data_IF_244571509328
#
_entry.id   IF_244571509328
#
_cell.length_a   1.000
_cell.length_b   1.000
_cell.length_c   1.000
_cell.angle_alpha   90.00
_cell.angle_beta   90.00
_cell.angle_gamma   90.00
#
_symmetry.space_group_name_H-M   'P 1'
#
loop_
_entity.id
_entity.type
_entity.pdbx_description
1 polymer ?
#
# COMPACT_ATOMS: atom_id res chain seq x y z
N UNK A 1 23.06 6.11 -6.09
CA UNK A 1 22.37 5.58 -7.26
C UNK A 1 21.30 5.83 -7.84
N UNK A 2 21.02 6.36 -8.81
CA UNK A 2 19.61 6.26 -9.22
C UNK A 2 18.16 5.60 -9.11
N UNK A 3 17.17 5.32 -8.71
CA UNK A 3 16.13 4.33 -8.95
C UNK A 3 15.14 4.58 -9.29
N UNK A 4 14.19 4.23 -9.92
CA UNK A 4 12.68 4.30 -10.50
C UNK A 4 11.50 4.48 -8.94
N UNK A 5 10.47 5.53 -8.82
CA UNK A 5 10.08 5.29 -7.55
C UNK A 5 9.20 4.32 -7.89
N UNK A 6 8.89 3.27 -8.76
CA UNK A 6 8.33 2.05 -8.46
C UNK A 6 9.22 1.01 -8.34
N UNK A 7 10.70 1.00 -8.64
CA UNK A 7 11.34 0.07 -8.06
C UNK A 7 11.52 0.53 -6.48
N UNK A 8 11.65 1.72 -6.33
CA UNK A 8 11.97 2.32 -5.00
C UNK A 8 10.28 1.85 -4.03
N UNK A 9 9.46 1.75 -4.38
CA UNK A 9 8.32 1.04 -3.81
C UNK A 9 8.45 -0.32 -3.51
N UNK A 10 8.95 -1.28 -4.58
CA UNK A 10 8.91 -2.54 -4.25
C UNK A 10 9.87 -3.15 -3.42
N UNK A 11 11.37 -2.26 -3.37
CA UNK A 11 11.26 -2.48 -2.75
C UNK A 11 11.84 -2.37 -0.97
N UNK A 12 11.10 -0.86 -0.88
CA UNK A 12 10.30 -0.78 0.68
C UNK A 12 9.03 -1.66 1.35
N UNK A 13 8.63 -2.10 -0.03
CA UNK A 13 7.66 -3.72 0.53
C UNK A 13 8.29 -4.62 1.10
N UNK A 14 9.51 -4.94 -0.25
CA UNK A 14 10.10 -6.53 0.18
C UNK A 14 10.63 -6.25 1.90
N UNK A 15 11.06 -4.98 1.67
CA UNK A 15 12.01 -4.88 3.15
C UNK A 15 10.79 -5.00 4.57
N UNK A 16 9.35 -4.69 4.72
CA UNK A 16 8.37 -5.33 5.13
C UNK A 16 7.77 -6.11 5.25
N UNK A 17 8.73 -7.34 4.51
CA UNK A 17 8.59 -8.53 4.50
C UNK A 17 7.07 -9.05 3.66
N UNK A 18 6.86 -8.03 2.79
CA UNK A 18 5.88 -8.86 1.54
C UNK A 18 6.34 -9.63 0.52
N UNK A 19 5.79 -10.72 0.48
CA UNK A 19 6.61 -11.69 -0.19
C UNK A 19 5.43 -12.01 -1.87
N UNK A 20 4.16 -11.41 -1.39
CA UNK A 20 3.22 -11.33 -2.45
C UNK A 20 2.35 -10.62 -2.90
N UNK A 21 1.98 -9.86 -4.15
CA UNK A 21 1.53 -8.75 -4.43
C UNK A 21 0.13 -9.08 -5.37
N UNK A 22 -0.81 -9.05 -5.08
CA UNK A 22 -2.34 -9.13 -5.33
C UNK A 22 -2.38 -7.78 -6.82
N UNK A 23 -2.57 -8.24 -7.87
CA UNK A 23 -2.88 -6.76 -8.89
C UNK A 23 -3.82 -7.91 -9.78
N UNK A 24 -4.36 -6.33 -10.81
CA UNK A 24 -4.65 -6.63 -12.26
C UNK A 24 -3.77 -5.68 -13.11
N UNK A 25 -2.56 -6.08 -13.51
CA UNK A 25 -1.73 -5.06 -14.15
C UNK A 25 -1.82 -4.13 -15.07
N UNK A 26 -1.48 -3.09 -14.62
CA UNK A 26 -1.65 -2.67 -15.98
C UNK A 26 -0.51 -1.06 -15.97
N UNK A 27 -0.46 -0.08 -16.78
CA UNK A 27 0.35 0.76 -17.20
C UNK A 27 1.23 1.90 -16.06
N UNK A 28 0.23 2.27 -15.38
CA UNK A 28 0.83 3.08 -14.52
C UNK A 28 1.68 2.37 -13.73
N UNK A 29 1.96 1.44 -13.41
CA UNK A 29 2.93 0.84 -12.50
C UNK A 29 3.84 -0.25 -12.75
N UNK A 30 4.04 0.01 -13.82
CA UNK A 30 5.12 -1.22 -14.53
C UNK A 30 6.41 -1.03 -14.04
N UNK A 31 7.24 0.04 -13.27
CA UNK A 31 8.58 -0.29 -12.69
C UNK A 31 7.99 -0.25 -11.26
N UNK A 32 7.12 -0.93 -10.54
CA UNK A 32 6.60 -1.30 -9.40
C UNK A 32 6.56 -3.17 -9.64
N UNK A 33 5.96 -3.32 -10.64
CA UNK A 33 5.99 -5.02 -10.97
C UNK A 33 7.37 -5.40 -11.29
N UNK A 34 8.16 -4.61 -12.05
CA UNK A 34 9.36 -5.04 -12.24
C UNK A 34 10.17 -5.36 -11.35
N UNK A 35 10.21 -3.74 -10.55
CA UNK A 35 11.26 -3.74 -8.85
C UNK A 35 10.65 -5.05 -7.68
N UNK A 36 9.46 -5.65 -7.92
CA UNK A 36 8.91 -6.73 -7.62
C UNK A 36 9.05 -8.41 -7.66
N UNK A 37 9.33 -8.35 -8.70
CA UNK A 37 10.11 -9.61 -9.65
C UNK A 37 11.31 -9.25 -9.58
N UNK A 38 11.95 -8.09 -9.33
CA UNK A 38 13.71 -8.27 -9.49
C UNK A 38 13.85 -8.54 -7.73
N UNK A 39 13.44 -8.27 -6.47
CA UNK A 39 13.10 -8.38 -5.36
C UNK A 39 12.42 -10.02 -5.17
N UNK A 40 11.99 -11.08 -6.01
CA UNK A 40 11.64 -11.85 -5.63
C UNK A 40 10.34 -12.34 -4.88
N UNK A 41 9.39 -11.66 -5.14
CA UNK A 41 8.60 -11.44 -5.04
C UNK A 41 7.08 -11.76 -6.01
N UNK A 42 6.01 -12.59 -5.54
CA UNK A 42 5.40 -13.14 -6.31
C UNK A 42 4.30 -12.35 -6.79
N UNK A 43 4.05 -11.99 -8.14
CA UNK A 43 2.79 -11.14 -8.66
C UNK A 43 2.15 -11.88 -9.04
N UNK A 44 0.58 -11.89 -8.23
CA UNK A 44 -0.50 -12.61 -8.58
C UNK A 44 -1.13 -12.17 -9.60
N UNK A 45 -1.74 -12.29 -10.74
CA UNK A 45 -2.55 -10.56 -11.41
C UNK A 45 -3.69 -11.66 -11.85
N UNK A 46 -4.86 -11.37 -11.42
CA UNK A 46 -5.96 -11.52 -11.15
C UNK A 46 -6.93 -10.57 -12.57
N UNK A 47 -8.17 -11.64 -12.93
CA UNK A 47 -8.63 -11.15 -13.96
C UNK A 47 -9.28 -9.80 -13.87
N UNK A 48 -10.06 -9.63 -12.68
CA UNK A 48 -10.49 -8.13 -12.00
C UNK A 48 -9.54 -7.32 -10.70
N UNK A 49 -9.80 -6.10 -10.85
CA UNK A 49 -9.62 -5.43 -9.69
C UNK A 49 -9.78 -6.52 -7.94
N UNK A 50 -11.33 -5.90 -8.24
CA UNK A 50 -12.50 -6.70 -6.81
C UNK A 50 -11.48 -7.74 -6.55
N UNK A 51 -11.50 -8.86 -7.50
CA UNK A 51 -11.00 -10.30 -6.88
C UNK A 51 -9.52 -9.88 -6.62
N UNK A 52 -8.66 -8.91 -7.06
CA UNK A 52 -7.24 -8.80 -6.59
C UNK A 52 -7.09 -8.36 -4.97
N UNK A 53 -8.26 -7.43 -4.88
CA UNK A 53 -8.74 -7.35 -3.53
C UNK A 53 -8.74 -8.26 -2.74
N UNK A 54 -9.73 -9.34 -2.71
CA UNK A 54 -10.52 -9.83 -2.19
C UNK A 54 -9.25 -11.13 -2.02
N UNK A 55 -8.45 -11.83 -2.66
CA UNK A 55 -7.59 -12.17 -2.90
C UNK A 55 -6.19 -11.99 -1.60
N UNK A 56 -6.28 -10.64 -1.84
CA UNK A 56 -5.36 -9.77 -1.09
C UNK A 56 -5.98 -9.80 0.57
N UNK A 57 -7.44 -9.65 0.83
CA UNK A 57 -7.90 -9.72 2.06
C UNK A 57 -7.71 -11.54 2.51
N UNK A 58 -7.97 -12.32 1.67
CA UNK A 58 -8.54 -13.50 1.96
C UNK A 58 -6.53 -14.41 2.75
N UNK A 59 -5.89 -13.67 1.37
CA UNK A 59 -4.55 -14.39 2.04
C UNK A 59 -4.08 -13.32 3.04
N UNK A 60 -4.56 -12.25 3.71
CA UNK A 60 -3.89 -11.47 5.03
C UNK A 60 -5.05 -12.07 5.73
N UNK A 61 -6.30 -12.49 6.22
CA UNK A 61 -6.89 -13.15 7.32
C UNK A 61 -6.20 -14.65 7.83
N UNK A 62 -6.23 -15.61 6.38
CA UNK A 62 -5.03 -17.00 6.63
C UNK A 62 -3.70 -16.46 7.09
N UNK A 63 -3.12 -15.95 6.59
CA UNK A 63 -1.70 -15.69 6.93
C UNK A 63 -1.31 -15.01 8.08
N UNK A 64 -2.17 -14.19 8.32
CA UNK A 64 -2.12 -12.94 9.85
C UNK A 64 -1.16 -11.91 9.36
N UNK A 65 -0.51 -11.96 8.16
CA UNK A 65 -0.09 -11.22 7.52
C UNK A 65 -0.10 -9.85 7.09
N UNK A 66 0.31 -8.43 6.48
CA UNK A 66 -0.52 -7.97 6.24
C UNK A 66 0.00 -8.00 4.38
N UNK A 67 -0.82 -7.85 3.36
CA UNK A 67 -0.55 -7.70 1.89
C UNK A 67 -0.90 -6.70 1.49
N UNK A 68 -0.63 -6.57 0.04
CA UNK A 68 -0.90 -5.91 -0.91
C UNK A 68 -1.78 -5.90 -2.13
N UNK A 69 -2.44 -5.06 -2.14
CA UNK A 69 -3.34 -4.72 -3.62
C UNK A 69 -2.91 -3.66 -4.15
N UNK A 70 -2.37 -3.85 -5.60
CA UNK A 70 -1.89 -2.73 -6.22
C UNK A 70 -2.83 -2.76 -7.64
N UNK A 71 -3.60 -1.93 -8.34
CA UNK A 71 -4.45 -1.50 -9.12
C UNK A 71 -4.03 -0.04 -9.99
N UNK A 72 -4.86 0.17 -11.20
CA UNK A 72 -4.75 1.50 -11.85
C UNK A 72 -5.60 2.58 -11.03
N UNK A 73 -6.09 3.53 -11.35
CA UNK A 73 -6.60 4.15 -11.27
C UNK A 73 -8.62 4.29 -11.84
N UNK A 74 -8.88 3.17 -12.73
CA UNK A 74 -10.04 2.57 -12.88
C UNK A 74 -10.24 1.44 -11.94
N UNK A 75 -9.15 0.80 -11.48
CA UNK A 75 -9.11 -0.36 -11.12
C UNK A 75 -9.19 -0.33 -9.86
N UNK A 76 -9.23 0.85 -9.29
CA UNK A 76 -9.70 1.66 -8.18
C UNK A 76 -11.12 1.52 -7.13
N UNK A 77 -11.75 2.37 -8.49
CA UNK A 77 -13.16 2.09 -8.29
C UNK A 77 -13.63 0.70 -8.08
N UNK A 78 -12.90 -0.63 -8.81
CA UNK A 78 -13.34 -1.86 -9.02
C UNK A 78 -12.59 -2.63 -7.74
N UNK A 79 -11.75 -2.00 -6.52
CA UNK A 79 -10.95 -3.25 -5.62
C UNK A 79 -12.26 -1.85 -4.77
N UNK A 80 -12.83 -0.99 -4.80
CA UNK A 80 -13.94 -0.88 -3.29
C UNK A 80 -15.00 -1.58 -2.64
N UNK A 81 -15.27 -2.20 -3.18
CA UNK A 81 -16.13 -3.99 -2.55
C UNK A 81 -14.92 -4.67 -1.48
N UNK A 82 -14.18 -4.95 -1.99
CA UNK A 82 -12.95 -5.74 -1.61
C UNK A 82 -12.44 -5.10 0.11
N UNK A 83 -12.17 -3.27 -0.04
CA UNK A 83 -11.72 -2.08 0.50
C UNK A 83 -12.69 -2.70 1.91
N UNK A 84 -14.45 -2.40 1.20
CA UNK A 84 -14.77 -2.48 2.54
C UNK A 84 -15.03 -3.89 3.24
N UNK A 85 -14.90 -5.12 2.64
CA UNK A 85 -14.91 -6.30 2.79
C UNK A 85 -13.51 -6.12 4.16
N UNK A 86 -12.05 -5.60 3.70
CA UNK A 86 -11.38 -5.82 4.35
C UNK A 86 -11.31 -4.55 5.47
N UNK A 87 -12.07 -3.41 5.42
CA UNK A 87 -12.54 -2.47 6.58
C UNK A 87 -13.18 -3.10 7.97
N UNK A 88 -14.50 -4.06 6.98
CA UNK A 88 -15.12 -4.97 8.35
C UNK A 88 -14.55 -5.57 8.83
N UNK A 89 -13.75 -6.30 8.68
CA UNK A 89 -13.10 -7.76 9.15
C UNK A 89 -11.88 -7.14 9.91
N UNK A 90 -11.32 -6.04 9.35
CA UNK A 90 -9.92 -5.74 10.36
C UNK A 90 -8.88 -5.97 9.59
N UNK A 91 -8.71 -6.22 8.72
CA UNK A 91 -7.85 -7.28 7.83
C UNK A 91 -6.69 -6.16 7.38
N UNK A 92 -5.28 -5.96 7.84
CA UNK A 92 -4.30 -5.02 7.26
C UNK A 92 -3.90 -5.05 5.76
N UNK A 93 -4.86 -4.50 5.04
CA UNK A 93 -4.36 -4.77 3.24
C UNK A 93 -4.17 -3.59 3.29
N UNK A 94 -2.73 -3.44 2.31
CA UNK A 94 -2.34 -1.66 1.64
C UNK A 94 -2.83 -2.13 0.19
N UNK A 95 -3.65 -1.20 0.30
CA UNK A 95 -4.31 -0.66 -1.04
C UNK A 95 -3.18 0.49 -1.88
N UNK A 96 -2.96 -0.23 -2.69
CA UNK A 96 -1.86 1.22 -3.68
C UNK A 96 -2.56 1.56 -5.17
N UNK A 97 -2.65 1.97 -5.47
CA UNK A 97 -3.45 3.05 -6.48
C UNK A 97 -2.37 3.43 -7.16
N UNK A 98 -1.91 3.53 -8.80
CA UNK A 98 -1.39 3.96 -9.42
C UNK A 98 -2.33 4.94 -10.45
N UNK A 99 -2.24 6.38 -9.93
CA UNK A 99 -3.24 7.54 -10.06
C UNK A 99 -2.29 8.69 -10.99
N UNK A 100 -3.13 9.57 -11.98
CA UNK A 100 -2.84 10.74 -12.90
C UNK A 100 -1.73 10.98 -12.33
N UNK A 101 -1.35 11.70 -13.69
CA UNK A 101 0.15 12.86 -13.22
C UNK A 101 0.29 13.65 -12.00
N UNK A 102 0.77 14.47 -11.54
CA UNK A 102 1.00 15.28 -10.23
C UNK A 102 0.44 16.50 -11.05
N UNK A 103 1.60 16.64 -11.88
CA UNK A 103 1.99 17.74 -12.50
C UNK A 103 0.39 18.48 -13.66
N UNK A 104 -0.48 17.09 -14.03
CA UNK A 104 -1.43 17.41 -14.29
C UNK A 104 -3.09 16.97 -13.25
N UNK A 105 -2.07 17.08 -12.02
CA UNK A 105 -3.95 16.83 -10.75
C UNK A 105 -4.92 18.38 -10.83
N UNK A 106 -6.11 17.96 -11.13
CA UNK A 106 -7.18 19.31 -10.89
C UNK A 106 -7.67 19.51 -12.53
N UNK A 107 -6.97 18.99 -13.56
CA UNK A 107 -6.77 19.49 -14.86
C UNK A 107 -8.26 18.77 -15.64
N UNK A 108 -8.74 17.85 -15.16
CA UNK A 108 -9.55 16.49 -15.75
C UNK A 108 -9.07 15.25 -16.30
N UNK A 109 -7.52 15.24 -16.16
CA UNK A 109 -6.61 14.23 -17.18
C UNK A 109 -7.25 12.69 -17.32
N UNK A 110 -6.46 12.17 -18.28
CA UNK A 110 -7.03 10.66 -18.56
C UNK A 110 -7.16 10.18 -16.67
N UNK A 111 -8.33 9.28 -16.56
CA UNK A 111 -8.47 8.21 -15.75
C UNK A 111 -8.46 9.21 -14.05
N UNK A 112 -8.16 10.57 -14.59
CA UNK A 112 -7.94 11.26 -12.78
C UNK A 112 -9.46 10.95 -12.05
N UNK A 113 -8.95 10.89 -10.97
CA UNK A 113 -10.09 10.78 -9.94
C UNK A 113 -9.90 11.24 -8.28
N UNK A 114 -10.49 11.47 -7.45
CA UNK A 114 -9.83 11.47 -6.50
C UNK A 114 -10.14 10.20 -5.13
N UNK A 115 -9.01 9.41 -5.42
CA UNK A 115 -8.83 7.91 -5.09
C UNK A 115 -8.56 8.22 -3.12
N UNK A 116 -7.84 9.18 -3.08
CA UNK A 116 -7.62 9.45 -1.46
C UNK A 116 -8.96 10.14 -0.94
N UNK A 117 -9.90 10.65 -1.47
CA UNK A 117 -11.26 11.18 -0.84
C UNK A 117 -11.82 10.01 -0.79
N UNK A 118 -11.45 9.19 -1.80
CA UNK A 118 -13.04 8.07 -2.00
C UNK A 118 -12.24 6.93 -1.01
N UNK A 119 -11.25 6.90 -0.89
CA UNK A 119 -10.65 5.94 0.44
C UNK A 119 -10.77 6.07 1.77
N UNK A 120 -10.29 7.35 1.82
CA UNK A 120 -10.60 7.71 3.13
C UNK A 120 -12.04 7.08 4.47
N UNK A 121 -13.00 7.32 4.23
CA UNK A 121 -14.15 6.00 4.71
C UNK A 121 -14.37 5.25 4.68
N UNK A 122 -13.57 4.02 3.99
CA UNK A 122 -12.91 3.02 4.11
C UNK A 122 -11.55 2.31 4.44
N UNK A 123 -11.05 3.22 4.87
CA UNK A 123 -9.53 2.99 5.18
C UNK A 123 -8.93 3.58 6.56
N UNK A 124 -7.92 3.21 7.64
CA UNK A 124 -7.59 3.89 8.52
C UNK A 124 -6.33 5.26 8.08
N UNK A 125 -6.13 5.07 6.92
CA UNK A 125 -5.25 6.10 6.41
C UNK A 125 -5.48 6.09 5.15
N UNK A 126 -5.28 7.44 4.35
CA UNK A 126 -5.61 6.87 2.95
C UNK A 126 -4.67 8.34 2.45
N UNK A 127 -3.49 8.45 1.68
CA UNK A 127 -2.63 9.31 1.19
C UNK A 127 -2.20 9.43 -0.15
N UNK A 128 -2.14 10.41 -0.67
CA UNK A 128 -1.13 10.66 -2.06
C UNK A 128 0.48 10.97 -1.80
N UNK A 129 1.37 10.14 -2.57
CA UNK A 129 2.75 10.55 -2.25
C UNK A 129 3.39 11.32 -3.20
N UNK A 130 3.61 12.61 -3.01
CA UNK A 130 3.74 13.13 -4.08
C UNK A 130 5.44 13.33 -4.23
N UNK A 131 5.84 12.96 -3.69
CA UNK A 131 7.39 13.31 -3.53
C UNK A 131 7.89 11.47 -3.23
N UNK A 132 9.10 11.01 -4.81
CA UNK A 132 9.28 9.97 -4.71
C UNK A 132 10.22 9.79 -3.69
N UNK A 133 10.91 10.70 -3.35
CA UNK A 133 12.04 9.99 -2.06
C UNK A 133 11.51 9.63 -0.72
N UNK A 134 10.02 10.31 -0.79
CA UNK A 134 9.39 9.86 0.65
C UNK A 134 8.48 8.28 0.34
N UNK A 135 8.89 7.84 -0.65
CA UNK A 135 7.81 6.39 -0.11
C UNK A 135 8.45 5.21 0.64
N UNK A 136 9.62 5.33 0.65
CA UNK A 136 9.67 4.42 2.15
C UNK A 136 9.39 5.18 3.49
N UNK A 137 9.05 6.11 3.40
CA UNK A 137 8.32 6.76 4.60
C UNK A 137 7.11 6.17 4.57
N UNK A 138 6.30 6.67 3.48
CA UNK A 138 4.90 6.51 2.93
C UNK A 138 4.05 5.22 3.70
N UNK A 139 5.33 3.92 3.20
CA UNK A 139 4.92 2.29 3.16
C UNK A 139 5.42 2.24 4.55
N UNK A 140 6.47 2.93 5.37
CA UNK A 140 6.36 2.60 6.73
C UNK A 140 5.43 2.87 7.46
N UNK A 141 4.63 4.33 7.61
CA UNK A 141 3.55 4.93 8.22
C UNK A 141 2.17 3.96 7.59
N UNK A 142 2.32 3.80 6.39
CA UNK A 142 0.92 2.67 5.94
C UNK A 142 0.77 1.55 6.86
N UNK A 143 2.09 0.82 7.20
CA UNK A 143 2.35 -0.71 7.73
C UNK A 143 1.90 -0.39 8.95
N UNK A 144 2.69 1.03 9.97
CA UNK A 144 2.54 1.20 11.03
C UNK A 144 0.99 1.41 11.26
N UNK A 145 0.05 1.95 10.87
CA UNK A 145 -1.00 2.41 10.79
C UNK A 145 -2.17 1.45 10.69
N UNK A 146 -1.69 0.56 9.74
CA UNK A 146 -2.29 -1.14 9.21
C UNK A 146 -2.69 -1.97 10.56
N UNK A 147 -1.36 -1.56 11.12
CA UNK A 147 -1.09 -2.62 12.68
C UNK A 147 -1.23 -2.47 14.00
N UNK A 148 -1.72 -1.28 14.01
CA UNK A 148 -1.46 -0.35 15.39
C UNK A 148 -3.11 -0.49 15.96
N UNK A 149 -3.20 -0.97 16.74
CA UNK A 149 -5.05 -0.75 17.84
C UNK A 149 -5.50 -1.59 17.18
N UNK A 150 -6.53 -1.52 16.38
CA UNK A 150 -7.54 -2.43 15.35
C UNK A 150 -6.94 -2.26 13.99
N UNK A 151 -6.18 -3.59 13.60
CA UNK A 151 -6.05 -3.88 12.25
C UNK A 151 -6.79 -3.43 11.01
N UNK A 152 -6.52 -2.98 10.00
CA UNK A 152 -7.29 -2.51 9.51
C UNK A 152 -6.55 -2.05 8.13
N UNK A 153 -7.30 -2.08 6.67
CA UNK A 153 -7.09 -1.51 5.37
C UNK A 153 -6.39 0.03 5.54
N UNK A 154 -5.31 -0.16 4.58
CA UNK A 154 -4.96 1.21 4.30
C UNK A 154 -4.80 1.64 2.79
N UNK A 155 -4.75 2.96 2.33
CA UNK A 155 -4.35 3.10 0.78
C UNK A 155 -3.19 4.32 0.69
N UNK A 156 -2.80 4.03 -0.39
CA UNK A 156 -1.58 5.08 -1.09
C UNK A 156 -1.59 5.03 -2.41
N UNK A 157 -2.25 6.56 -2.80
CA UNK A 157 -2.31 7.04 -4.50
C UNK A 157 -0.69 6.93 -4.51
N UNK A 158 -0.22 6.73 -5.79
CA UNK A 158 1.10 7.08 -6.24
C UNK A 158 0.77 7.45 -7.75
N UNK A 159 1.28 9.19 -7.95
CA UNK A 159 0.91 9.50 -9.65
C UNK A 159 1.98 9.19 -10.14
N UNK A 160 1.87 8.49 -11.49
CA UNK A 160 2.66 7.37 -12.32
C UNK A 160 3.73 8.55 -13.14
N UNK A 161 3.45 9.74 -12.77
CA UNK A 161 5.11 10.54 -12.83
C UNK A 161 6.16 10.23 -11.84
N UNK A 162 5.52 10.60 -10.28
CA UNK A 162 6.18 9.57 -9.24
C UNK A 162 7.27 8.38 -9.48
N UNK A 163 5.33 7.17 -10.20
CA UNK A 163 6.10 5.50 -10.04
C UNK A 163 7.55 6.20 -11.40
N UNK A 164 7.19 6.15 -12.83
CA UNK A 164 8.24 6.37 -13.35
C UNK A 164 9.63 7.00 -13.02
N UNK A 165 9.20 8.53 -12.18
CA UNK A 165 10.55 9.45 -12.61
C UNK A 165 11.71 8.11 -11.53
N UNK A 166 12.91 8.84 -11.46
CA UNK A 166 14.28 8.76 -10.82
C UNK A 166 14.60 9.18 -9.92
N UNK A 167 14.78 9.01 -8.69
CA UNK A 167 15.30 9.65 -7.55
C UNK A 167 16.70 9.15 -7.10
N UNK A 168 17.26 9.86 -6.38
CA UNK A 168 18.27 9.43 -5.89
C UNK A 168 17.84 8.50 -4.61
N UNK A 169 18.99 6.86 -4.59
CA UNK A 169 18.85 5.93 -3.81
C UNK A 169 20.00 6.72 -2.33
N UNK A 170 18.62 7.46 -0.94
CA UNK A 170 19.77 7.87 -0.11
C UNK A 170 20.00 6.51 0.64
N UNK A 171 21.14 6.35 0.90
CA UNK A 171 21.99 5.37 1.73
C UNK A 171 20.93 5.02 2.78
N UNK A 172 20.37 3.62 2.51
CA UNK A 172 19.35 2.77 3.83
C UNK A 172 18.06 3.66 4.19
N UNK A 173 17.26 2.76 4.18
CA UNK A 173 16.02 3.05 4.84
C UNK A 173 16.48 3.27 6.22
N UNK A 174 17.55 2.93 6.90
CA UNK A 174 18.04 2.94 8.57
C UNK A 174 18.15 3.98 8.34
N UNK A 175 19.06 4.91 7.42
CA UNK A 175 19.65 6.48 7.94
C UNK A 175 19.00 7.63 8.19
N UNK A 176 17.49 7.32 7.46
CA UNK A 176 16.57 8.66 7.95
C UNK A 176 15.67 8.80 8.95
N UNK A 177 16.02 9.92 10.05
CA UNK A 177 15.98 9.91 11.03
C UNK A 177 14.53 9.93 11.45
N UNK A 178 13.69 9.82 10.07
CA UNK A 178 12.29 9.21 10.52
C UNK A 178 11.72 7.85 10.47
N UNK A 179 12.68 6.78 9.92
CA UNK A 179 12.64 5.53 9.62
C UNK A 179 13.20 4.76 11.09
N UNK A 180 13.44 4.94 12.11
CA UNK A 180 13.75 4.44 13.04
C UNK A 180 13.15 3.63 14.09
N UNK A 181 11.88 3.13 13.74
CA UNK A 181 11.33 2.13 14.53
C UNK A 181 10.40 1.60 13.93
N UNK A 182 11.37 0.35 13.36
CA UNK A 182 10.62 -1.15 13.43
C UNK A 182 10.27 -1.60 15.01
N UNK A 183 9.42 -0.44 15.52
CA UNK A 183 8.83 -1.26 16.72
C UNK A 183 7.49 -1.67 16.40
N UNK A 184 6.92 -3.15 16.46
CA UNK A 184 6.02 -3.79 16.13
C UNK A 184 4.67 -2.55 17.21
N UNK A 185 3.73 -2.16 16.46
CA UNK A 185 3.25 -1.74 17.45
C UNK A 185 2.62 -2.48 18.46
N UNK A 186 2.65 -1.52 19.95
CA UNK A 186 2.66 -2.42 20.94
C UNK A 186 0.87 -2.73 21.25
N UNK A 187 1.25 -4.19 21.48
CA UNK A 187 0.41 -4.78 21.94
C UNK A 187 -0.52 -4.27 22.83
N UNK A 188 -1.58 -3.80 22.70
CA UNK A 188 -2.77 -3.83 23.98
C UNK A 188 -2.82 -4.92 24.62
N UNK A 189 -2.79 -5.21 25.94
CA UNK A 189 -3.42 -6.63 26.34
C UNK A 189 -4.16 -5.50 27.30
N UNK A 190 -5.30 -6.72 27.48
CA UNK A 190 -6.37 -6.33 28.74
C UNK A 190 -6.16 -6.42 29.66
N UNK A 191 -6.65 -5.10 30.73
CA UNK A 191 -5.96 -5.06 31.98
C UNK A 191 -6.48 -6.25 32.93
N UNK A 192 -5.75 -7.10 33.67
CA UNK A 192 -6.27 -8.59 34.76
C UNK A 192 -6.95 -8.44 34.78
N UNK A 193 -8.11 -6.94 35.43
CA UNK A 193 -8.91 -7.11 36.04
C UNK A 193 -10.29 -7.16 35.24
N UNK A 194 -9.53 -6.76 34.01
CA UNK A 194 -11.05 -6.91 33.19
C UNK A 194 -10.92 -8.55 32.29
N UNK A 195 -9.91 -9.22 32.47
CA UNK A 195 -10.15 -10.16 31.99
C UNK A 195 -10.87 -11.33 32.98
N UNK A 196 -10.99 -11.03 34.40
CA UNK A 196 -11.73 -11.71 35.55
C UNK A 196 -13.07 -11.81 35.10
N UNK A 197 -13.44 -10.38 34.34
CA UNK A 197 -15.00 -10.00 34.12
C UNK A 197 -15.49 -10.71 32.80
N UNK A 198 -14.88 -11.84 32.12
CA UNK A 198 -14.78 -12.28 31.12
C UNK A 198 -15.20 -14.17 31.42
#
# INVERSE_FOLDING_TARGET
MKIRGGKLLARALHEKGITQVFTLSGGFFNPALEGMTECGMSVINSPHEQVAGHLADGFTRISRTPTVCLVGPEGFANAIPAMMEAWGERSPVIFITGSSTLKRQGSGGFKEIDDVAIAEPLTKYSASITDGERIPEFVDRAFKIALSGYPGPVHLSIPVDIMFSSFEESAGLNERPFVRSHQPAARSWPCPEDLKRI
#
